data_IF_650879225903
#
_entry.id   IF_650879225903
#
_cell.length_a   1.000
_cell.length_b   1.000
_cell.length_c   1.000
_cell.angle_alpha   90.00
_cell.angle_beta   90.00
_cell.angle_gamma   90.00
#
_symmetry.space_group_name_H-M   'P 1'
#
loop_
_entity.id
_entity.type
_entity.pdbx_description
1 polymer ?
#
# COMPACT_ATOMS: atom_id res chain seq x y z
N UNK A 1 3.59 -0.44 -3.87
CA UNK A 1 4.11 -1.82 -2.91
C UNK A 1 3.05 -2.10 -2.10
N UNK A 2 2.82 -3.45 -1.64
CA UNK A 2 1.54 -3.69 -0.36
C UNK A 2 2.61 -4.76 0.18
N UNK A 3 2.01 -4.05 1.39
CA UNK A 3 2.88 -4.66 2.56
C UNK A 3 1.94 -5.42 3.40
N UNK A 4 1.35 -6.79 3.49
CA UNK A 4 0.69 -7.49 4.20
C UNK A 4 1.71 -8.13 5.24
N UNK A 5 0.45 -8.39 6.53
CA UNK A 5 0.94 -9.84 7.40
C UNK A 5 1.07 -10.73 7.31
N UNK A 6 1.95 -11.90 8.29
CA UNK A 6 2.37 -12.87 7.84
C UNK A 6 1.13 -14.04 7.95
N UNK A 7 0.01 -13.91 8.20
CA UNK A 7 -1.66 -14.30 8.34
C UNK A 7 -2.04 -14.43 6.44
N UNK A 8 -1.21 -13.24 5.68
CA UNK A 8 -1.65 -13.10 4.33
C UNK A 8 -0.52 -13.86 3.29
N UNK A 9 -1.28 -14.92 2.41
CA UNK A 9 -0.04 -15.47 1.25
C UNK A 9 -0.20 -14.21 0.41
N UNK A 10 1.00 -13.69 -0.03
CA UNK A 10 1.46 -11.96 -1.12
C UNK A 10 1.30 -12.47 -2.71
N UNK A 11 1.16 -14.16 -2.21
CA UNK A 11 0.81 -14.88 -3.69
C UNK A 11 -0.79 -15.16 -4.35
N UNK A 12 -1.10 -14.95 -3.41
CA UNK A 12 -2.76 -14.82 -3.30
C UNK A 12 -3.84 -13.89 -3.59
N UNK A 13 -3.85 -13.18 -4.77
CA UNK A 13 -3.99 -12.09 -5.18
C UNK A 13 -5.57 -11.42 -4.53
N UNK A 14 -6.64 -13.04 -4.19
CA UNK A 14 -7.56 -12.64 -3.45
C UNK A 14 -7.70 -12.63 -2.14
N UNK A 15 -6.42 -13.19 -1.38
CA UNK A 15 -6.46 -12.67 0.21
C UNK A 15 -6.15 -11.07 0.16
N UNK A 16 -4.77 -11.26 -0.46
CA UNK A 16 -4.02 -9.40 -0.93
C UNK A 16 -5.70 -8.56 -0.92
N UNK A 17 -6.64 -8.40 -2.00
CA UNK A 17 -7.43 -7.78 -1.83
C UNK A 17 -8.34 -7.63 -1.31
N UNK A 18 -8.92 -8.83 0.00
CA UNK A 18 -9.54 -8.65 0.73
C UNK A 18 -9.02 -7.78 2.07
N UNK A 19 -7.37 -8.15 2.42
CA UNK A 19 -6.66 -7.56 3.34
C UNK A 19 -6.67 -5.83 2.91
N UNK A 20 -6.46 -5.87 1.90
CA UNK A 20 -6.53 -4.30 1.58
C UNK A 20 -8.10 -3.29 1.68
N UNK A 21 -9.58 -4.33 1.49
CA UNK A 21 -10.31 -3.83 1.50
C UNK A 21 -11.06 -3.67 2.49
N UNK A 22 -10.51 -4.59 3.91
CA UNK A 22 -10.63 -4.73 5.45
C UNK A 22 -9.74 -3.87 6.22
N UNK A 23 -9.19 -3.91 5.67
CA UNK A 23 -7.78 -3.64 6.88
C UNK A 23 -6.98 -2.54 6.86
N UNK A 24 -7.07 -1.86 5.31
CA UNK A 24 -6.60 -0.64 5.00
C UNK A 24 -7.07 1.13 5.57
N UNK A 25 -6.28 1.49 6.08
CA UNK A 25 -7.27 2.70 6.37
C UNK A 25 -6.13 3.95 5.75
N UNK A 26 -6.82 4.70 4.91
CA UNK A 26 -5.99 5.81 4.15
C UNK A 26 -5.09 7.08 4.88
N UNK A 27 -5.32 7.39 6.32
CA UNK A 27 -5.32 8.30 7.40
C UNK A 27 -3.60 7.73 7.93
N UNK A 28 -3.60 6.42 8.08
CA UNK A 28 -2.34 6.27 9.01
C UNK A 28 -1.32 4.73 7.65
N UNK A 29 -2.20 4.59 6.53
CA UNK A 29 -2.07 2.97 6.00
C UNK A 29 -1.44 3.48 5.22
N UNK A 30 -1.39 4.50 4.29
CA UNK A 30 -0.49 4.72 3.25
C UNK A 30 0.50 6.01 3.19
N UNK A 31 1.66 5.76 2.86
CA UNK A 31 3.24 6.20 2.85
C UNK A 31 2.94 6.53 1.09
N UNK A 32 2.73 7.92 0.98
CA UNK A 32 3.29 8.43 -0.58
C UNK A 32 4.80 8.88 -0.60
N UNK A 33 5.71 8.24 -0.99
CA UNK A 33 7.36 8.48 -1.81
C UNK A 33 6.82 9.36 -2.81
N UNK A 34 6.79 10.87 -2.75
CA UNK A 34 7.40 11.86 -4.10
C UNK A 34 8.60 11.35 -4.96
N UNK A 35 8.43 11.94 -6.02
CA UNK A 35 9.88 12.18 -7.07
C UNK A 35 10.61 10.97 -6.89
N UNK A 36 10.26 9.42 -6.94
CA UNK A 36 10.65 8.50 -6.57
C UNK A 36 11.20 8.35 -8.54
N UNK A 37 12.52 7.61 -8.53
CA UNK A 37 12.91 7.39 -9.97
C UNK A 37 11.89 5.71 -10.59
N UNK A 38 11.90 6.50 -11.63
CA UNK A 38 11.27 5.30 -12.64
C UNK A 38 11.56 4.83 -13.55
N UNK A 39 11.45 4.09 -14.58
CA UNK A 39 12.02 3.84 -15.97
C UNK A 39 11.16 5.09 -16.43
N UNK A 40 12.43 5.67 -17.30
CA UNK A 40 11.28 6.77 -17.97
C UNK A 40 10.62 6.61 -19.83
N UNK A 41 10.37 4.95 -19.67
CA UNK A 41 9.33 4.34 -20.11
C UNK A 41 7.74 4.79 -19.84
N UNK A 42 7.84 4.81 -18.59
CA UNK A 42 6.27 5.21 -17.49
C UNK A 42 5.83 6.23 -18.15
N UNK A 43 5.16 6.16 -18.84
CA UNK A 43 3.77 7.64 -19.78
C UNK A 43 3.53 7.92 -18.91
N UNK A 44 3.09 7.24 -17.51
CA UNK A 44 2.47 8.20 -16.47
C UNK A 44 3.78 9.32 -15.60
N UNK A 45 4.75 9.01 -15.97
CA UNK A 45 6.03 9.78 -15.23
C UNK A 45 5.64 10.97 -15.61
N UNK A 46 5.30 11.86 -14.73
CA UNK A 46 5.85 13.69 -15.00
C UNK A 46 5.99 14.25 -13.57
N UNK A 47 7.74 14.52 -13.93
CA UNK A 47 8.53 14.82 -15.43
C UNK A 47 9.08 13.24 -15.57
N UNK A 48 9.71 12.97 -16.77
CA UNK A 48 9.99 11.94 -17.34
C UNK A 48 10.85 10.81 -16.62
N UNK A 49 10.74 9.67 -15.88
CA UNK A 49 12.00 9.01 -15.25
C UNK A 49 11.46 9.34 -13.59
N UNK A 50 10.59 10.48 -12.81
CA UNK A 50 10.06 10.51 -12.01
C UNK A 50 8.68 10.09 -11.69
N UNK A 51 8.54 9.46 -10.78
CA UNK A 51 7.40 9.31 -10.58
C UNK A 51 6.58 8.97 -9.24
N UNK A 52 5.26 8.83 -8.67
CA UNK A 52 5.11 8.78 -6.88
C UNK A 52 5.09 7.63 -7.01
N UNK A 53 5.58 7.32 -5.58
CA UNK A 53 5.72 5.50 -4.94
C UNK A 53 4.49 5.27 -4.27
N UNK A 54 3.89 4.49 -4.04
CA UNK A 54 2.99 4.24 -3.05
C UNK A 54 3.43 3.23 -2.12
N UNK A 55 3.26 3.29 -1.02
CA UNK A 55 3.19 1.82 -0.35
C UNK A 55 2.07 2.03 0.86
N UNK A 56 1.56 0.80 0.88
CA UNK A 56 0.15 0.32 1.50
C UNK A 56 0.58 -0.69 2.47
N UNK A 57 0.19 0.14 3.70
CA UNK A 57 0.53 -0.94 4.46
C UNK A 57 -1.26 -1.59 4.85
N UNK A 58 -0.88 -2.87 5.34
CA UNK A 58 -2.23 -3.70 5.77
C UNK A 58 -2.13 -4.57 6.85
N UNK A 59 -2.14 -3.66 8.12
CA UNK A 59 -1.76 -4.78 9.52
C UNK A 59 -3.13 -4.58 10.01
N UNK A 60 -2.90 -5.88 10.59
CA UNK A 60 -3.93 -6.23 11.52
C UNK A 60 -5.43 -5.18 12.29
N UNK A 61 -6.40 -5.36 12.17
CA UNK A 61 -6.82 -4.49 12.73
C UNK A 61 -7.01 -4.41 13.97
N UNK A 62 -6.20 -3.50 14.85
CA UNK A 62 -6.65 -3.18 16.20
C UNK A 62 -7.47 -2.23 16.61
N UNK A 63 -8.51 -1.90 15.89
CA UNK A 63 -9.82 -1.03 16.41
C UNK A 63 -10.60 -1.46 17.07
N UNK A 64 -10.30 -2.25 17.95
CA UNK A 64 -11.28 -2.50 19.13
C UNK A 64 -10.60 -2.52 20.52
N UNK A 65 -9.23 -2.19 20.87
CA UNK A 65 -8.62 -1.27 22.07
C UNK A 65 -8.02 -0.17 21.99
N UNK A 66 -8.72 0.74 21.50
CA UNK A 66 -8.63 2.33 21.22
C UNK A 66 -10.18 3.09 21.90
N UNK A 67 -10.93 2.28 22.64
CA UNK A 67 -12.15 3.16 23.01
C UNK A 67 -12.50 1.92 24.54
N UNK A 68 -11.51 2.09 25.25
CA UNK A 68 -11.13 1.53 26.61
C UNK A 68 -9.46 2.44 27.03
#
# INVERSE_FOLDING_TARGET
MIVVDDDIDPFDLKQVMWALSTRFTPSKDLVVVPTASIISLDSSSDPPGMSHKLILFCPYVIIQSALF
#
